data_IF_561328676839
#
_entry.id   IF_561328676839
#
_cell.length_a   1.000
_cell.length_b   1.000
_cell.length_c   1.000
_cell.angle_alpha   90.00
_cell.angle_beta   90.00
_cell.angle_gamma   90.00
#
_symmetry.space_group_name_H-M   'P 1'
#
loop_
_entity.id
_entity.type
_entity.pdbx_description
1 polymer ?
#
# COMPACT_ATOMS: atom_id res chain seq x y z
N UNK A 1 -15.58 6.62 -21.47
CA UNK A 1 -17.04 6.02 -20.70
C UNK A 1 -17.03 5.08 -20.53
N UNK A 2 -16.79 5.69 -18.51
CA UNK A 2 -16.50 4.18 -17.09
C UNK A 2 -17.80 3.64 -17.65
N UNK A 3 -17.45 2.33 -17.18
CA UNK A 3 -19.06 1.92 -17.03
C UNK A 3 -20.05 2.00 -16.04
N UNK A 4 -20.88 1.66 -15.97
CA UNK A 4 -21.62 2.44 -14.81
C UNK A 4 -21.18 1.55 -13.23
N UNK A 5 -21.32 0.30 -13.34
CA UNK A 5 -20.65 -0.38 -12.13
C UNK A 5 -19.20 0.12 -11.59
N UNK A 6 -18.18 0.51 -12.39
CA UNK A 6 -17.05 1.15 -12.33
C UNK A 6 -17.32 2.66 -10.93
N UNK A 7 -18.52 3.15 -11.64
CA UNK A 7 -18.69 4.15 -11.03
C UNK A 7 -19.47 3.84 -9.02
N UNK A 8 -20.47 2.70 -9.31
CA UNK A 8 -20.69 2.17 -8.16
C UNK A 8 -19.54 1.74 -7.03
N UNK A 9 -18.89 1.03 -7.56
CA UNK A 9 -17.65 0.51 -6.88
C UNK A 9 -16.57 1.74 -6.47
N UNK A 10 -16.08 2.37 -6.67
CA UNK A 10 -16.01 4.12 -6.92
C UNK A 10 -16.39 4.72 -5.48
N UNK A 11 -17.74 4.78 -5.71
CA UNK A 11 -18.69 5.36 -4.70
C UNK A 11 -18.59 5.21 -3.60
N UNK A 12 -18.78 3.58 -3.17
CA UNK A 12 -18.83 3.18 -2.17
C UNK A 12 -17.25 3.05 -1.65
N UNK A 13 -16.31 3.10 -2.22
CA UNK A 13 -14.71 3.16 -1.59
C UNK A 13 -14.54 4.64 -0.75
N UNK A 14 -15.32 5.54 -1.46
CA UNK A 14 -15.26 6.80 -1.35
C UNK A 14 -15.92 7.64 -0.09
N UNK A 15 -17.24 6.53 -0.24
CA UNK A 15 -17.81 6.78 1.47
C UNK A 15 -17.94 6.02 2.82
N UNK A 16 -16.25 5.34 2.50
CA UNK A 16 -15.85 4.48 3.88
C UNK A 16 -15.02 5.18 4.66
N UNK A 17 -14.80 6.60 4.74
CA UNK A 17 -14.01 7.19 5.41
C UNK A 17 -14.87 8.26 6.62
N UNK A 18 -16.26 7.82 6.69
CA UNK A 18 -16.96 8.35 8.26
C UNK A 18 -16.91 7.35 9.24
N UNK A 19 -15.46 7.68 9.79
CA UNK A 19 -15.30 7.09 11.02
C UNK A 19 -16.32 7.82 11.92
N UNK A 20 -16.90 7.36 13.25
CA UNK A 20 -17.51 7.95 13.99
C UNK A 20 -16.67 8.59 15.16
N UNK A 21 -16.59 9.50 15.61
CA UNK A 21 -16.00 10.46 16.29
C UNK A 21 -16.07 9.64 17.46
N UNK A 22 -14.67 8.59 18.22
CA UNK A 22 -14.78 8.07 19.22
C UNK A 22 -14.11 8.84 20.33
N UNK A 23 -14.82 9.41 21.42
CA UNK A 23 -14.65 10.55 22.29
C UNK A 23 -13.47 10.08 23.59
N UNK A 24 -12.14 10.76 23.32
CA UNK A 24 -11.20 9.96 23.98
C UNK A 24 -11.98 10.19 25.39
N UNK A 25 -11.78 9.51 26.24
CA UNK A 25 -11.66 9.65 27.88
C UNK A 25 -10.65 10.28 28.73
N UNK A 26 -11.51 11.07 29.13
CA UNK A 26 -10.36 12.27 30.24
C UNK A 26 -9.41 11.90 30.88
N UNK A 27 -8.03 12.53 30.42
CA UNK A 27 -6.79 11.96 30.95
C UNK A 27 -6.66 11.88 32.57
N UNK A 28 -5.94 10.95 33.03
CA UNK A 28 -5.46 10.68 34.52
C UNK A 28 -4.90 11.73 35.06
N UNK A 29 -4.87 12.20 36.33
CA UNK A 29 -4.08 13.15 36.84
C UNK A 29 -2.65 13.20 36.92
N UNK A 30 -1.79 13.90 37.42
CA UNK A 30 -0.32 13.48 37.17
C UNK A 30 0.27 12.93 38.36
N UNK A 31 0.73 11.90 38.51
CA UNK A 31 1.49 11.33 39.39
C UNK A 31 2.79 11.80 39.63
N UNK A 32 2.95 12.31 40.78
CA UNK A 32 4.51 13.11 41.04
C UNK A 32 5.66 11.52 41.33
N UNK A 33 6.37 11.95 40.71
CA UNK A 33 8.05 10.43 41.54
C UNK A 33 8.33 11.15 42.40
N UNK A 34 8.52 9.83 43.67
CA UNK A 34 9.42 10.30 45.19
C UNK A 34 11.07 10.46 44.31
N UNK A 35 11.25 11.67 45.07
CA UNK A 35 12.73 11.65 45.24
C UNK A 35 14.14 10.83 45.05
N UNK A 36 14.63 11.46 44.24
CA UNK A 36 16.52 11.20 44.07
C UNK A 36 16.95 10.27 44.55
N UNK A 37 17.69 9.54 44.08
CA UNK A 37 18.96 8.16 44.40
C UNK A 37 20.16 8.49 43.59
N UNK A 38 20.91 9.64 44.14
CA UNK A 38 22.22 9.76 43.24
C UNK A 38 23.14 8.57 42.81
N UNK A 39 23.16 8.38 41.33
CA UNK A 39 24.07 7.20 40.80
C UNK A 39 24.65 8.05 39.62
N UNK A 40 25.97 8.61 39.75
CA UNK A 40 27.08 8.47 38.79
C UNK A 40 26.70 9.11 37.74
N UNK A 41 27.78 9.76 37.02
CA UNK A 41 27.41 10.51 35.37
C UNK A 41 28.03 9.02 34.64
N UNK A 42 27.15 9.02 33.66
CA UNK A 42 27.26 8.09 32.52
C UNK A 42 28.84 8.40 31.61
N UNK A 43 29.63 7.23 31.36
CA UNK A 43 30.48 7.23 30.69
C UNK A 43 30.34 8.36 29.58
N UNK A 44 31.47 8.85 29.13
CA UNK A 44 30.97 10.03 27.71
C UNK A 44 30.74 8.78 26.06
N UNK A 45 29.65 9.41 25.99
CA UNK A 45 29.33 8.94 24.23
C UNK A 45 30.55 8.59 23.29
N UNK A 46 30.53 7.50 22.81
CA UNK A 46 31.67 7.28 21.45
C UNK A 46 31.65 8.60 20.70
N UNK A 47 32.09 9.36 20.63
CA UNK A 47 32.25 10.60 19.45
C UNK A 47 32.54 9.86 17.83
N UNK A 48 30.94 10.64 17.50
CA UNK A 48 31.09 9.92 15.98
C UNK A 48 32.27 10.09 15.39
N UNK A 49 32.93 8.56 14.48
CA UNK A 49 34.17 8.77 13.33
C UNK A 49 34.37 9.94 12.87
N UNK A 50 34.66 11.23 12.50
CA UNK A 50 35.38 11.64 11.44
C UNK A 50 35.11 11.02 10.38
N UNK A 51 35.34 9.99 9.66
CA UNK A 51 35.62 8.98 8.96
C UNK A 51 34.41 8.11 8.53
N UNK A 52 33.00 8.96 9.07
CA UNK A 52 31.75 8.27 8.51
C UNK A 52 31.13 8.07 7.31
N UNK A 53 31.64 7.42 6.18
CA UNK A 53 31.25 7.62 4.79
C UNK A 53 30.42 7.44 4.87
N UNK A 54 29.58 8.56 5.23
CA UNK A 54 27.51 8.56 5.02
C UNK A 54 27.83 9.19 3.15
N UNK A 55 28.31 8.70 2.49
CA UNK A 55 27.72 9.27 1.16
C UNK A 55 27.00 7.83 0.31
N UNK A 56 26.37 7.01 1.12
CA UNK A 56 25.60 5.83 1.28
C UNK A 56 24.34 5.52 0.54
N UNK A 57 23.25 6.15 0.68
CA UNK A 57 22.25 5.79 0.50
C UNK A 57 21.52 7.75 0.46
N UNK A 58 21.89 7.56 -0.77
CA UNK A 58 20.80 8.82 -1.57
C UNK A 58 19.07 8.36 -1.63
N UNK A 59 18.62 9.26 -0.93
CA UNK A 59 17.13 8.71 -0.50
C UNK A 59 16.83 8.23 -2.15
N UNK A 60 16.76 6.80 -2.58
CA UNK A 60 16.28 6.01 -3.66
C UNK A 60 15.17 6.72 -4.05
N UNK A 61 13.77 6.94 -3.25
CA UNK A 61 12.60 7.18 -3.71
C UNK A 61 12.08 8.57 -3.57
N UNK A 62 11.14 8.93 -4.16
CA UNK A 62 10.39 10.56 -3.91
C UNK A 62 10.02 10.26 -2.84
N UNK A 63 9.26 11.16 -2.73
CA UNK A 63 8.07 11.60 -1.26
C UNK A 63 6.50 11.21 -1.66
N UNK A 64 6.19 10.63 -3.05
CA UNK A 64 4.30 10.21 -3.01
C UNK A 64 4.56 9.10 -2.99
N UNK A 65 3.46 8.42 -1.93
CA UNK A 65 3.05 7.66 -1.17
C UNK A 65 1.17 7.71 -2.21
N UNK A 66 1.27 5.94 -1.69
CA UNK A 66 -0.32 5.64 -2.42
C UNK A 66 -1.16 5.04 -1.58
N UNK A 67 -2.19 6.23 -1.14
CA UNK A 67 -3.18 5.73 -0.12
C UNK A 67 -3.85 4.44 -0.41
N UNK A 68 -4.35 4.06 -1.44
CA UNK A 68 -4.84 3.45 -1.86
C UNK A 68 -4.44 1.85 -1.31
N UNK A 69 -3.16 1.53 -1.04
CA UNK A 69 -2.41 0.38 -0.75
C UNK A 69 -2.96 -0.40 0.82
N UNK A 70 -3.29 0.34 1.34
CA UNK A 70 -4.19 0.10 3.08
C UNK A 70 -5.32 -0.47 2.83
N UNK A 71 -6.50 -0.14 1.43
CA UNK A 71 -7.50 -0.26 1.25
C UNK A 71 -7.03 -1.55 0.70
N UNK A 72 -6.48 -2.03 -0.42
CA UNK A 72 -6.81 -3.25 -0.85
C UNK A 72 -6.40 -4.47 0.15
N UNK A 73 -5.79 -4.69 1.34
CA UNK A 73 -6.36 -5.36 2.13
C UNK A 73 -7.47 -5.64 3.01
N UNK A 74 -8.19 -4.39 2.80
CA UNK A 74 -9.87 -4.76 3.31
C UNK A 74 -10.94 -5.10 2.34
N UNK A 75 -10.37 -5.20 1.43
CA UNK A 75 -11.50 -5.30 0.31
C UNK A 75 -10.92 -6.73 0.49
N UNK A 76 -13.02 -7.86 0.24
CA UNK A 76 -12.96 -8.72 -0.09
C UNK A 76 -13.31 -9.71 -0.90
N UNK A 77 -13.50 -9.01 -2.40
CA UNK A 77 -13.74 -9.12 -3.73
C UNK A 77 -12.63 -8.93 -4.32
N UNK A 78 -12.10 -10.05 -5.36
CA UNK A 78 -11.96 -9.59 -6.75
C UNK A 78 -11.40 -8.27 -7.26
N UNK A 79 -13.15 -8.07 -7.60
CA UNK A 79 -13.57 -7.41 -8.35
C UNK A 79 -13.61 -5.67 -7.80
N UNK A 80 -13.53 -5.55 -6.71
CA UNK A 80 -13.43 -4.18 -5.74
C UNK A 80 -12.19 -4.23 -6.02
N UNK A 81 -11.26 -4.96 -5.83
CA UNK A 81 -9.40 -5.06 -5.63
C UNK A 81 -8.79 -4.67 -7.04
N UNK A 82 -9.49 -5.16 -8.04
CA UNK A 82 -9.26 -5.00 -9.71
C UNK A 82 -9.70 -3.56 -9.72
N UNK A 83 -11.23 -2.50 -9.81
CA UNK A 83 -11.15 -1.49 -9.88
C UNK A 83 -10.26 -0.59 -8.76
N UNK A 84 -10.20 -0.93 -7.87
CA UNK A 84 -8.86 0.11 -6.68
C UNK A 84 -8.09 0.01 -7.85
N UNK A 85 -7.05 -1.15 -7.70
CA UNK A 85 -5.63 -0.75 -8.59
C UNK A 85 -6.27 -0.50 -10.15
N UNK A 86 -6.76 -0.34 -10.41
CA UNK A 86 -7.10 0.80 -11.73
C UNK A 86 -7.35 1.82 -11.27
N UNK A 87 -7.87 2.40 -10.48
CA UNK A 87 -7.69 3.87 -9.95
C UNK A 87 -6.33 4.31 -9.55
N UNK A 88 -5.68 3.53 -8.63
CA UNK A 88 -4.03 3.60 -8.17
C UNK A 88 -3.27 3.57 -9.30
N UNK A 89 -3.52 3.42 -10.34
CA UNK A 89 -2.72 3.38 -11.39
C UNK A 89 -2.78 4.87 -12.30
N UNK A 90 -4.12 4.79 -12.48
CA UNK A 90 -4.40 6.32 -13.11
C UNK A 90 -4.07 7.66 -12.13
N UNK A 91 -4.05 7.21 -10.74
CA UNK A 91 -3.23 8.42 -9.78
C UNK A 91 -1.58 8.18 -10.14
N UNK A 92 -0.95 7.25 -10.60
CA UNK A 92 0.34 7.27 -10.66
C UNK A 92 0.87 8.63 -11.14
N UNK A 93 2.04 9.13 -10.76
CA UNK A 93 3.01 9.97 -11.29
C UNK A 93 3.39 9.74 -12.52
N UNK A 94 3.72 10.43 -13.48
CA UNK A 94 4.43 9.87 -14.73
C UNK A 94 5.60 9.55 -14.87
N UNK A 95 6.60 9.92 -13.67
CA UNK A 95 7.99 9.14 -13.11
C UNK A 95 7.44 8.14 -12.34
N UNK A 96 8.02 7.30 -12.09
CA UNK A 96 8.19 5.97 -11.18
C UNK A 96 9.26 6.80 -9.93
N UNK A 97 10.15 7.59 -10.41
CA UNK A 97 11.05 7.76 -9.09
C UNK A 97 10.23 8.79 -8.27
N UNK A 98 9.49 9.47 -8.59
CA UNK A 98 8.41 10.24 -7.20
C UNK A 98 7.79 9.74 -6.35
N UNK A 99 7.33 8.57 -6.63
CA UNK A 99 6.98 7.53 -5.85
C UNK A 99 8.43 6.77 -4.27
N UNK A 100 7.57 6.71 -3.36
CA UNK A 100 8.51 6.34 -2.18
C UNK A 100 8.67 4.79 -2.40
N UNK A 101 9.71 4.95 -1.70
CA UNK A 101 10.19 3.11 -2.24
C UNK A 101 9.06 1.72 -1.83
N UNK A 102 8.54 2.05 -0.94
CA UNK A 102 6.86 1.50 -0.21
C UNK A 102 5.99 1.36 -1.68
N UNK A 103 5.59 2.60 -2.42
CA UNK A 103 4.99 2.72 -3.23
C UNK A 103 5.34 2.05 -4.53
N UNK A 104 6.52 2.18 -4.83
CA UNK A 104 7.27 1.58 -5.66
C UNK A 104 7.57 -0.02 -6.00
N UNK A 105 7.48 -0.39 -4.48
CA UNK A 105 7.63 -1.92 -4.89
C UNK A 105 6.48 -2.63 -5.26
N UNK A 106 5.44 -1.56 -4.29
CA UNK A 106 3.64 -2.07 -4.66
C UNK A 106 3.69 -1.68 -6.16
N UNK A 107 3.91 -0.94 -6.98
CA UNK A 107 3.50 -1.04 -7.62
C UNK A 107 4.30 -1.86 -8.60
N UNK A 108 5.00 -2.19 -8.30
CA UNK A 108 5.75 -3.18 -9.47
C UNK A 108 5.72 -4.85 -9.24
N UNK A 109 5.20 -5.17 -8.18
CA UNK A 109 4.89 -6.33 -7.33
C UNK A 109 3.80 -6.74 -7.30
N UNK A 110 2.71 -5.88 -7.71
CA UNK A 110 0.86 -5.75 -7.60
C UNK A 110 0.67 -5.01 -8.44
N UNK A 111 0.29 -3.71 -8.56
CA UNK A 111 -0.08 -3.06 -9.49
C UNK A 111 -0.04 -3.84 -11.32
N UNK A 112 1.36 -3.97 -11.06
CA UNK A 112 1.68 -4.15 -13.14
C UNK A 112 0.87 -5.63 -13.16
N UNK A 113 1.62 -5.98 -12.31
CA UNK A 113 1.59 -7.70 -12.70
C UNK A 113 0.00 -8.05 -12.42
N UNK A 114 -0.65 -7.40 -11.63
CA UNK A 114 -1.81 -7.60 -12.04
C UNK A 114 -2.88 -7.31 -12.66
N UNK A 115 -2.86 -5.53 -13.21
CA UNK A 115 -3.08 -5.28 -14.41
C UNK A 115 -2.92 -5.88 -15.99
N UNK A 116 -1.57 -6.34 -15.69
CA UNK A 116 -1.21 -7.00 -17.19
C UNK A 116 -1.94 -7.94 -17.42
N UNK A 117 -2.43 -8.85 -16.21
CA UNK A 117 -2.93 -10.16 -16.32
C UNK A 117 -4.14 -10.02 -16.89
N UNK A 118 -5.30 -9.15 -15.90
CA UNK A 118 -6.07 -8.18 -16.41
C UNK A 118 -6.38 -7.83 -17.53
N UNK A 119 -5.46 -7.56 -17.87
CA UNK A 119 -5.78 -6.68 -19.81
C UNK A 119 -5.26 -7.42 -20.62
N UNK A 120 -4.24 -8.58 -20.56
CA UNK A 120 -3.72 -9.22 -21.41
C UNK A 120 -4.43 -10.95 -21.13
N UNK A 121 -4.52 -11.70 -20.43
CA UNK A 121 -5.11 -12.69 -20.01
C UNK A 121 -6.86 -13.22 -19.42
N UNK A 122 -7.27 -11.83 -19.18
CA UNK A 122 -8.72 -11.87 -18.63
C UNK A 122 -9.66 -10.60 -19.64
N UNK A 123 -8.59 -10.36 -20.49
CA UNK A 123 -9.83 -9.41 -21.87
C UNK A 123 -10.16 -8.01 -21.12
N UNK A 124 -9.62 -7.69 -20.20
CA UNK A 124 -10.27 -6.75 -19.33
C UNK A 124 -11.13 -6.91 -19.03
N UNK A 125 -11.91 -7.95 -18.49
CA UNK A 125 -13.38 -8.82 -18.02
C UNK A 125 -13.39 -8.88 -16.54
N UNK A 126 -13.91 -8.13 -15.63
CA UNK A 126 -13.73 -8.26 -14.16
C UNK A 126 -14.47 -9.92 -14.13
N UNK A 127 -15.50 -10.68 -15.04
CA UNK A 127 -16.00 -11.78 -14.53
C UNK A 127 -14.84 -13.08 -14.93
N UNK A 128 -14.46 -12.90 -15.68
CA UNK A 128 -13.10 -13.58 -16.28
C UNK A 128 -11.96 -13.53 -15.36
N UNK A 129 -11.77 -12.67 -14.33
CA UNK A 129 -10.97 -12.64 -13.49
C UNK A 129 -11.34 -13.43 -12.80
N UNK A 130 -12.43 -12.93 -11.99
CA UNK A 130 -12.69 -13.75 -10.97
C UNK A 130 -13.07 -14.97 -10.95
N UNK A 131 -13.88 -15.70 -12.42
CA UNK A 131 -13.66 -17.07 -13.01
C UNK A 131 -12.08 -18.05 -12.62
N UNK A 132 -11.53 -17.40 -13.14
CA UNK A 132 -10.01 -17.56 -13.01
C UNK A 132 -9.01 -17.75 -11.73
N UNK A 133 -9.31 -16.53 -10.66
CA UNK A 133 -8.53 -16.56 -9.86
C UNK A 133 -9.65 -16.47 -8.25
N UNK A 134 -10.72 -16.74 -8.68
CA UNK A 134 -11.76 -16.62 -7.66
C UNK A 134 -12.48 -15.31 -6.97
N UNK A 135 -13.17 -15.54 -6.28
CA UNK A 135 -13.78 -14.15 -5.44
C UNK A 135 -12.73 -13.60 -4.34
N UNK A 136 -11.56 -13.81 -4.00
CA UNK A 136 -11.02 -13.25 -3.11
C UNK A 136 -9.57 -13.43 -4.13
N UNK A 137 -9.23 -12.83 -4.40
CA UNK A 137 -7.71 -13.38 -4.89
C UNK A 137 -6.57 -13.07 -3.95
N UNK A 138 -5.49 -13.89 -3.74
CA UNK A 138 -4.03 -12.90 -3.09
C UNK A 138 -2.89 -12.48 -4.07
N UNK A 139 -2.74 -11.37 -3.79
CA UNK A 139 -1.94 -10.33 -4.08
C UNK A 139 -0.60 -10.97 -4.46
N UNK A 140 -0.33 -11.82 -2.86
CA UNK A 140 1.51 -12.44 -3.55
C UNK A 140 1.25 -13.07 -4.05
N UNK A 141 0.44 -14.09 -4.52
CA UNK A 141 0.40 -15.05 -6.22
C UNK A 141 1.29 -14.10 -7.25
N UNK A 142 0.48 -12.91 -7.69
CA UNK A 142 1.40 -12.23 -9.04
C UNK A 142 2.63 -12.06 -9.01
N UNK A 143 3.37 -11.91 -7.88
CA UNK A 143 4.76 -11.59 -7.69
C UNK A 143 5.24 -12.76 -8.12
N UNK A 144 4.71 -13.90 -8.57
CA UNK A 144 5.51 -15.20 -9.17
C UNK A 144 5.03 -15.34 -10.79
N UNK A 145 4.42 -14.72 -11.14
CA UNK A 145 3.63 -14.82 -12.54
C UNK A 145 2.03 -14.55 -12.22
N UNK A 146 1.03 -14.36 -13.59
CA UNK A 146 0.33 -14.99 -13.62
C UNK A 146 -0.19 -16.17 -13.72
N UNK A 147 -0.80 -17.28 -12.75
CA UNK A 147 -1.80 -18.38 -13.01
C UNK A 147 -2.29 -18.50 -14.21
N UNK A 148 -2.66 -17.60 -15.00
CA UNK A 148 -3.45 -17.78 -16.35
C UNK A 148 -2.89 -19.11 -17.27
N UNK A 149 -2.92 -19.56 -17.10
CA UNK A 149 -2.50 -21.28 -18.03
C UNK A 149 -3.26 -20.13 -19.65
N UNK A 150 -1.79 -20.27 -20.44
CA UNK A 150 -2.27 -19.49 -21.79
C UNK A 150 -2.88 -20.96 -22.31
N UNK A 151 -4.35 -20.48 -23.67
CA UNK A 151 -4.73 -21.33 -23.94
C UNK A 151 -4.00 -21.75 -25.37
N UNK A 152 -3.70 -22.94 -25.16
CA UNK A 152 -3.22 -23.67 -26.12
C UNK A 152 -3.58 -23.08 -27.18
N UNK A 153 -2.89 -22.99 -28.40
CA UNK A 153 -3.20 -22.34 -29.66
C UNK A 153 -3.65 -23.81 -30.74
#
# INVERSE_FOLDING_TARGET
MMSLVNQVVLQRLNNSESQPAIQQPPAPPPVQPPMASSLSPPPPLPQPDPNDDNRGRARRGGNVDLPGRSQLAKLSTSSEKIVLLLSIEASLPASKKDLTERARTFVNQVVTPVLRCYREHCASSLPEFVDKWGANFSHSRFSKGCGCVEPAQ
#
